data_IF_929343069185
#
_entry.id   IF_929343069185
#
_cell.length_a   1.000
_cell.length_b   1.000
_cell.length_c   1.000
_cell.angle_alpha   90.00
_cell.angle_beta   90.00
_cell.angle_gamma   90.00
#
_symmetry.space_group_name_H-M   'P 1'
#
loop_
_entity.id
_entity.type
_entity.pdbx_description
1 polymer ?
#
# COMPACT_ATOMS: atom_id res chain seq x y z
N UNK A 1 11.02 -40.10 2.75
CA UNK A 1 10.54 -39.58 1.54
C UNK A 1 9.05 -38.76 2.26
N UNK A 2 9.06 -37.89 1.96
CA UNK A 2 8.90 -36.39 2.04
C UNK A 2 7.16 -36.75 1.37
N UNK A 3 5.94 -36.24 2.77
CA UNK A 3 4.45 -36.69 2.17
C UNK A 3 3.90 -35.70 1.09
N UNK A 4 4.72 -34.64 0.97
CA UNK A 4 4.01 -33.15 0.48
C UNK A 4 5.56 -32.71 -0.07
N UNK A 5 5.75 -32.35 -1.44
CA UNK A 5 6.61 -31.57 -2.25
C UNK A 5 6.39 -30.67 -2.84
N UNK A 6 7.00 -29.42 -2.55
CA UNK A 6 6.38 -28.52 -3.19
C UNK A 6 7.01 -28.53 -4.82
N UNK A 7 6.35 -28.43 -5.38
CA UNK A 7 6.25 -27.90 -7.00
C UNK A 7 7.06 -26.59 -7.45
N UNK A 8 7.85 -26.63 -7.37
CA UNK A 8 8.66 -25.32 -7.85
C UNK A 8 8.51 -24.90 -9.18
N UNK A 9 7.83 -24.21 -9.59
CA UNK A 9 7.88 -23.41 -10.84
C UNK A 9 8.30 -22.18 -11.38
N UNK A 10 8.87 -21.22 -10.21
CA UNK A 10 9.40 -20.12 -10.62
C UNK A 10 10.42 -19.66 -9.47
N UNK A 11 11.25 -19.77 -9.45
CA UNK A 11 12.34 -18.59 -7.93
C UNK A 11 13.61 -17.68 -8.07
N UNK A 12 13.06 -16.80 -7.64
CA UNK A 12 14.43 -15.97 -7.97
C UNK A 12 14.23 -15.30 -6.44
N UNK A 13 16.08 -14.78 -6.02
CA UNK A 13 16.31 -14.54 -4.96
C UNK A 13 16.51 -13.02 -4.94
N UNK A 14 16.04 -12.30 -4.23
CA UNK A 14 16.23 -11.04 -4.11
C UNK A 14 17.03 -10.69 -2.56
N UNK A 15 18.26 -9.80 -2.57
CA UNK A 15 18.36 -9.45 -1.08
C UNK A 15 17.73 -8.48 -0.57
N UNK A 16 17.74 -8.72 0.78
CA UNK A 16 17.02 -7.94 1.45
C UNK A 16 15.79 -7.67 1.49
N UNK A 17 14.75 -8.43 0.71
CA UNK A 17 13.07 -8.68 0.39
C UNK A 17 12.73 -8.20 1.65
N UNK A 18 11.88 -7.29 2.04
CA UNK A 18 11.08 -7.39 3.92
C UNK A 18 9.62 -7.25 2.93
N UNK A 19 9.45 -7.02 2.02
CA UNK A 19 7.13 -7.11 2.09
C UNK A 19 7.15 -7.63 0.56
N UNK A 20 6.18 -7.93 0.80
CA UNK A 20 5.55 -8.11 -1.08
C UNK A 20 4.09 -7.56 -0.74
N UNK A 21 3.82 -7.65 -2.25
CA UNK A 21 2.55 -7.48 -2.34
C UNK A 21 2.04 -8.15 -3.62
N UNK A 22 0.87 -8.31 -4.14
CA UNK A 22 0.24 -8.93 -5.32
C UNK A 22 -0.73 -8.09 -6.20
N UNK A 23 -0.64 -7.67 -7.34
CA UNK A 23 -1.89 -6.87 -7.80
C UNK A 23 -1.88 -6.89 -9.32
N UNK A 24 -2.88 -6.52 -10.14
CA UNK A 24 -3.20 -6.81 -11.47
C UNK A 24 -2.50 -5.57 -12.42
N UNK A 25 -1.36 -5.39 -12.54
CA UNK A 25 -0.52 -4.26 -13.56
C UNK A 25 -0.64 -4.17 -14.53
N UNK A 26 -0.94 -5.21 -14.98
CA UNK A 26 -0.06 -5.47 -16.51
C UNK A 26 -1.08 -6.63 -17.03
N UNK A 27 -1.38 -6.70 -18.26
CA UNK A 27 -2.13 -7.83 -18.95
C UNK A 27 -3.44 -8.57 -18.53
N UNK A 28 -4.16 -8.01 -17.47
CA UNK A 28 -4.99 -8.82 -16.10
C UNK A 28 -4.34 -9.54 -15.28
N UNK A 29 -2.73 -9.81 -15.42
CA UNK A 29 -2.10 -11.04 -14.74
C UNK A 29 -1.82 -10.26 -13.39
N UNK A 30 -1.61 -11.43 -12.21
CA UNK A 30 -0.96 -11.30 -11.21
C UNK A 30 0.86 -10.88 -11.06
N UNK A 31 0.99 -9.44 -10.66
CA UNK A 31 2.31 -9.44 -10.53
C UNK A 31 2.71 -8.98 -9.02
N UNK A 32 4.12 -9.64 -8.50
CA UNK A 32 4.83 -9.74 -7.53
C UNK A 32 5.56 -7.90 -7.63
N UNK A 33 5.22 -7.31 -6.62
CA UNK A 33 5.72 -6.17 -5.98
C UNK A 33 6.29 -6.40 -5.14
N UNK A 34 7.69 -6.34 -5.02
CA UNK A 34 8.39 -6.29 -3.17
C UNK A 34 9.54 -5.60 -3.30
N UNK A 35 9.50 -5.01 -2.11
CA UNK A 35 10.41 -4.19 -1.40
C UNK A 35 11.74 -4.44 -0.46
N UNK A 36 12.42 -4.03 -0.70
CA UNK A 36 13.42 -4.47 -0.05
C UNK A 36 14.27 -2.96 1.23
N UNK A 37 15.10 -3.67 2.05
CA UNK A 37 15.14 -2.67 3.19
C UNK A 37 16.47 -1.60 2.61
N UNK A 38 17.03 -2.49 1.51
CA UNK A 38 18.26 -1.84 -0.11
C UNK A 38 17.55 -0.70 -0.28
N UNK A 39 16.58 -0.53 -0.26
CA UNK A 39 15.85 0.58 -0.91
C UNK A 39 15.52 0.60 -2.21
N UNK A 40 15.68 -1.31 -2.77
CA UNK A 40 15.36 -1.69 -4.42
C UNK A 40 13.56 -1.53 -4.04
N UNK A 41 13.25 -1.40 -5.22
CA UNK A 41 11.43 -1.39 -5.38
C UNK A 41 11.57 -2.53 -6.87
N UNK A 42 11.54 -3.98 -6.69
CA UNK A 42 11.08 -4.95 -7.79
C UNK A 42 9.71 -5.19 -7.72
N UNK A 43 9.42 -5.29 -9.01
CA UNK A 43 8.35 -6.01 -10.00
C UNK A 43 8.24 -7.32 -10.87
N UNK A 44 7.72 -8.14 -10.63
CA UNK A 44 8.62 -9.40 -11.22
C UNK A 44 7.17 -9.89 -11.99
N UNK A 45 7.10 -10.20 -12.77
CA UNK A 45 5.71 -11.14 -13.43
C UNK A 45 6.04 -12.48 -14.27
N UNK A 46 6.21 -13.35 -13.24
CA UNK A 46 6.79 -14.82 -13.32
C UNK A 46 5.87 -15.49 -15.06
N UNK A 47 4.42 -14.83 -15.34
CA UNK A 47 3.76 -15.04 -16.08
C UNK A 47 4.08 -14.23 -17.73
N UNK A 48 5.11 -13.43 -17.69
CA UNK A 48 5.27 -13.01 -19.10
C UNK A 48 5.73 -13.52 -19.70
N UNK A 49 6.80 -14.34 -19.81
CA UNK A 49 7.40 -15.18 -20.67
C UNK A 49 7.72 -16.78 -20.39
N UNK A 50 6.90 -17.79 -20.64
CA UNK A 50 7.16 -18.86 -20.10
C UNK A 50 8.27 -19.64 -20.14
N UNK A 51 8.78 -19.48 -21.20
CA UNK A 51 10.33 -20.32 -21.71
C UNK A 51 11.46 -19.68 -20.96
N UNK A 52 11.30 -18.33 -20.23
CA UNK A 52 12.85 -17.95 -19.92
C UNK A 52 12.40 -16.90 -18.73
N UNK A 53 11.40 -17.50 -18.19
CA UNK A 53 10.65 -17.07 -16.88
C UNK A 53 11.68 -16.56 -15.93
N UNK A 54 12.58 -17.30 -15.74
CA UNK A 54 14.02 -17.04 -14.57
C UNK A 54 14.48 -15.70 -14.78
N UNK A 55 14.92 -15.51 -16.25
CA UNK A 55 15.56 -14.39 -16.78
C UNK A 55 14.63 -13.58 -16.79
N UNK A 56 13.35 -13.37 -16.90
CA UNK A 56 12.78 -12.35 -17.93
C UNK A 56 11.69 -11.75 -16.94
N UNK A 57 11.25 -12.54 -16.30
CA UNK A 57 10.25 -12.34 -14.80
C UNK A 57 10.37 -10.64 -14.17
N UNK A 58 11.62 -10.28 -14.40
CA UNK A 58 11.98 -8.88 -13.66
C UNK A 58 11.52 -7.82 -14.61
N UNK A 59 10.63 -7.31 -14.49
CA UNK A 59 9.80 -6.50 -15.36
C UNK A 59 10.50 -4.89 -15.16
N UNK A 60 10.33 -4.59 -13.78
CA UNK A 60 11.07 -3.13 -13.84
C UNK A 60 11.87 -3.26 -12.22
N UNK A 61 13.30 -2.66 -12.03
CA UNK A 61 14.08 -2.22 -10.89
C UNK A 61 14.22 -1.13 -10.92
N UNK A 62 13.68 -0.46 -9.59
CA UNK A 62 13.51 0.97 -9.20
C UNK A 62 14.14 1.17 -7.86
N UNK A 63 15.70 2.27 -8.05
CA UNK A 63 16.29 2.33 -6.58
C UNK A 63 15.67 3.46 -6.10
N UNK A 64 15.36 3.32 -4.75
CA UNK A 64 14.93 4.41 -4.51
C UNK A 64 15.85 5.34 -2.59
N UNK A 65 16.88 4.53 -2.90
CA UNK A 65 18.04 5.05 -1.95
C UNK A 65 17.82 4.82 -0.71
N UNK A 66 16.09 4.66 0.09
CA UNK A 66 16.09 4.31 1.08
C UNK A 66 15.14 2.92 1.41
N UNK A 67 15.66 2.87 2.89
CA UNK A 67 14.78 1.40 3.36
C UNK A 67 13.27 1.12 2.78
N UNK A 68 12.53 0.37 2.22
CA UNK A 68 11.19 0.14 2.09
C UNK A 68 11.08 -1.12 3.03
N UNK A 69 9.87 -0.36 3.79
CA UNK A 69 9.41 -0.72 5.52
C UNK A 69 8.13 -1.90 4.33
N UNK A 70 7.36 -1.68 3.79
CA UNK A 70 6.18 -1.77 3.79
C UNK A 70 5.62 -1.76 1.99
N UNK A 71 5.32 -2.60 1.30
CA UNK A 71 4.76 -2.53 0.07
C UNK A 71 3.19 -2.56 0.09
N UNK A 72 2.20 -1.96 -0.20
CA UNK A 72 0.92 -2.21 -0.19
C UNK A 72 0.86 -1.63 -1.56
N UNK A 73 -0.67 -2.27 -2.55
CA UNK A 73 -1.54 -1.77 -3.18
C UNK A 73 -2.78 -1.71 -3.11
N UNK A 74 -2.94 -0.77 -3.85
CA UNK A 74 -4.25 0.19 -3.69
C UNK A 74 -5.11 0.40 -4.94
N UNK A 75 -6.07 -0.06 -4.94
CA UNK A 75 -7.14 0.82 -6.25
C UNK A 75 -7.36 2.18 -5.78
N UNK A 76 -6.19 3.09 -6.01
CA UNK A 76 -6.82 4.19 -5.89
C UNK A 76 -6.87 5.27 -7.29
N UNK A 77 -8.20 6.10 -7.30
CA UNK A 77 -8.97 6.67 -8.03
C UNK A 77 -10.40 5.70 -9.23
N UNK A 78 -10.93 6.50 -9.39
CA UNK A 78 -11.73 6.19 -10.55
C UNK A 78 -11.87 7.42 -11.40
N UNK A 79 -10.52 6.93 -12.52
CA UNK A 79 -10.44 7.96 -13.91
C UNK A 79 -11.09 7.08 -14.50
N UNK A 80 -12.37 7.74 -15.24
CA UNK A 80 -13.09 8.25 -16.35
C UNK A 80 -12.23 8.01 -17.18
N UNK A 81 -11.76 7.35 -18.03
CA UNK A 81 -11.29 8.12 -19.42
C UNK A 81 -12.76 7.59 -20.50
N UNK A 82 -13.09 8.76 -20.82
CA UNK A 82 -14.07 9.07 -21.95
C UNK A 82 -13.23 8.67 -23.51
N UNK A 83 -13.14 7.38 -23.62
CA UNK A 83 -13.37 6.81 -24.75
C UNK A 83 -14.11 7.57 -25.82
N UNK A 84 -14.31 8.67 -26.55
CA UNK A 84 -14.72 9.73 -27.24
C UNK A 84 -14.69 8.79 -28.98
N UNK A 85 -15.04 7.19 -29.13
CA UNK A 85 -14.96 6.86 -30.52
C UNK A 85 -16.18 7.02 -31.25
N UNK A 86 -16.30 8.05 -32.39
CA UNK A 86 -17.39 8.63 -33.32
C UNK A 86 -18.10 7.62 -33.59
N UNK A 87 -18.98 6.83 -32.91
CA UNK A 87 -19.92 5.70 -32.95
C UNK A 87 -20.38 5.08 -31.84
N UNK A 88 -21.79 5.53 -31.52
CA UNK A 88 -22.39 4.73 -30.84
C UNK A 88 -22.45 2.99 -29.91
N UNK A 89 -21.13 3.93 -28.29
CA UNK A 89 -21.55 2.93 -27.34
C UNK A 89 -20.95 3.50 -26.17
N UNK A 90 -22.08 4.19 -25.22
CA UNK A 90 -21.78 4.76 -23.77
C UNK A 90 -21.00 3.65 -22.62
N UNK A 91 -19.98 2.83 -23.38
CA UNK A 91 -19.10 1.97 -22.65
C UNK A 91 -18.21 3.28 -21.49
N UNK A 92 -18.87 3.11 -20.53
CA UNK A 92 -17.89 3.74 -19.46
C UNK A 92 -17.09 2.68 -19.13
N UNK A 93 -15.75 2.70 -19.44
CA UNK A 93 -14.49 2.14 -19.11
C UNK A 93 -14.02 2.90 -17.94
N UNK A 94 -14.52 1.65 -16.59
CA UNK A 94 -14.02 2.50 -15.50
C UNK A 94 -12.36 1.53 -15.61
N UNK A 95 -11.47 2.15 -15.83
CA UNK A 95 -9.87 2.07 -15.85
C UNK A 95 -9.65 2.10 -14.29
N UNK A 96 -9.44 1.74 -13.55
CA UNK A 96 -8.83 1.64 -11.71
C UNK A 96 -7.72 1.69 -12.14
N UNK A 97 -7.09 2.94 -11.64
CA UNK A 97 -5.53 3.00 -11.09
C UNK A 97 -5.30 2.73 -10.35
N UNK A 98 -4.15 1.14 -10.82
CA UNK A 98 -3.64 0.53 -9.67
C UNK A 98 -2.63 1.20 -9.51
N UNK A 99 -2.17 1.87 -7.97
CA UNK A 99 -1.16 2.18 -7.29
C UNK A 99 -0.13 1.29 -6.65
N UNK A 100 0.61 1.93 -6.67
CA UNK A 100 1.98 1.14 -5.70
C UNK A 100 2.45 2.02 -4.37
N UNK A 101 1.95 1.86 -3.39
CA UNK A 101 2.22 1.93 -1.77
C UNK A 101 3.68 1.99 -1.65
N UNK A 102 4.28 2.27 -1.27
CA UNK A 102 6.15 1.98 -0.61
C UNK A 102 6.32 3.16 0.50
N UNK A 103 5.91 2.13 1.91
CA UNK A 103 6.35 3.10 2.88
C UNK A 103 7.60 2.83 3.29
N UNK A 104 8.50 3.85 3.86
CA UNK A 104 9.67 4.48 3.84
C UNK A 104 9.32 4.95 5.51
N UNK A 105 10.69 4.79 6.00
CA UNK A 105 10.57 5.56 7.38
C UNK A 105 10.18 6.84 7.60
N UNK A 106 10.55 8.01 6.77
CA UNK A 106 9.84 9.10 7.06
C UNK A 106 8.83 9.81 5.88
N UNK A 107 8.75 8.78 5.34
CA UNK A 107 8.16 9.01 4.08
C UNK A 107 6.57 8.00 3.60
N UNK A 108 5.85 8.16 2.57
CA UNK A 108 4.72 6.97 2.06
C UNK A 108 4.92 7.63 0.35
N UNK A 109 5.66 7.04 -0.76
CA UNK A 109 5.81 7.15 -1.75
C UNK A 109 4.24 6.51 -2.53
N UNK A 110 3.86 7.06 -3.65
CA UNK A 110 3.35 6.53 -4.51
C UNK A 110 3.46 6.39 -5.93
N UNK A 111 3.33 5.44 -6.50
CA UNK A 111 4.27 4.89 -7.73
C UNK A 111 3.13 4.29 -8.64
N UNK A 112 3.27 4.72 -10.14
CA UNK A 112 2.52 3.94 -10.95
C UNK A 112 3.14 3.24 -12.15
N UNK A 113 3.16 2.08 -12.11
CA UNK A 113 3.53 1.16 -13.50
C UNK A 113 3.46 1.74 -14.58
N UNK A 114 4.06 2.45 -15.77
CA UNK A 114 3.71 2.83 -16.88
C UNK A 114 3.89 1.53 -18.05
N UNK A 115 3.62 1.32 -19.14
CA UNK A 115 3.38 0.54 -20.18
C UNK A 115 4.59 1.37 -21.53
N UNK A 116 5.49 1.35 -22.21
CA UNK A 116 5.63 2.24 -23.37
C UNK A 116 5.44 0.62 -24.34
N UNK A 117 5.68 1.46 -25.37
CA UNK A 117 4.82 0.72 -27.40
C UNK A 117 6.02 -0.04 -27.36
N UNK A 118 6.85 -0.34 -26.75
CA UNK A 118 8.23 -1.46 -26.73
C UNK A 118 7.98 -2.29 -25.81
N UNK A 119 7.23 -2.48 -25.07
CA UNK A 119 6.88 -3.48 -23.87
C UNK A 119 8.09 -3.04 -22.89
N UNK A 120 8.54 -2.13 -22.92
CA UNK A 120 9.09 -1.44 -21.82
C UNK A 120 8.52 -0.52 -20.35
N UNK A 121 8.87 -1.47 -19.40
CA UNK A 121 8.17 -0.75 -18.15
C UNK A 121 8.77 0.01 -17.30
N UNK A 122 7.92 1.03 -16.84
CA UNK A 122 9.07 2.36 -15.78
C UNK A 122 7.99 2.63 -14.99
N UNK A 123 8.45 2.51 -13.27
CA UNK A 123 7.62 2.80 -12.51
C UNK A 123 7.99 4.59 -12.07
N UNK A 124 6.80 5.05 -12.71
CA UNK A 124 6.41 6.27 -12.09
C UNK A 124 6.19 6.80 -10.58
N UNK A 125 6.96 8.11 -9.92
CA UNK A 125 6.44 8.09 -8.50
C UNK A 125 5.40 9.71 -9.15
N UNK A 126 4.74 9.49 -8.59
CA UNK A 126 3.22 10.35 -8.85
C UNK A 126 3.30 11.55 -7.38
N UNK A 127 3.00 10.96 -6.53
CA UNK A 127 3.31 11.85 -5.00
C UNK A 127 3.88 11.00 -3.75
N UNK A 128 4.79 12.21 -2.69
CA UNK A 128 4.97 11.91 -1.68
C UNK A 128 3.73 12.10 -0.49
N UNK A 129 4.17 11.73 0.70
CA UNK A 129 3.39 12.05 2.12
C UNK A 129 4.53 11.76 2.78
N UNK A 130 4.81 13.21 3.39
CA UNK A 130 6.13 13.30 4.53
C UNK A 130 5.22 12.91 5.86
N UNK A 131 5.92 12.35 6.77
CA UNK A 131 6.20 12.03 7.90
C UNK A 131 6.61 13.07 8.85
N UNK A 132 6.32 14.29 9.33
CA UNK A 132 7.04 15.53 9.90
C UNK A 132 6.99 14.77 11.39
N UNK A 133 8.24 14.42 11.84
CA UNK A 133 8.85 14.15 13.40
C UNK A 133 8.34 12.78 13.76
N UNK A 134 8.05 11.74 13.35
CA UNK A 134 7.52 10.44 12.90
C UNK A 134 8.25 9.62 12.19
N UNK A 135 8.92 8.73 12.62
CA UNK A 135 8.95 7.26 12.26
C UNK A 135 7.72 6.12 11.91
N UNK A 136 7.72 6.11 10.19
CA UNK A 136 7.04 5.05 10.32
C UNK A 136 7.14 3.68 10.88
N UNK A 137 6.52 2.86 11.20
CA UNK A 137 6.46 1.23 11.31
C UNK A 137 5.73 0.07 10.37
N UNK A 138 4.45 0.34 10.31
CA UNK A 138 3.78 -0.43 9.20
C UNK A 138 2.13 0.69 8.63
N UNK A 139 1.80 -0.22 7.62
CA UNK A 139 0.98 0.54 7.40
C UNK A 139 -0.57 -0.74 6.73
N UNK A 140 -1.62 -0.21 6.99
CA UNK A 140 -2.81 -1.09 6.60
C UNK A 140 -3.27 -0.33 5.32
N UNK A 141 -4.12 -0.63 4.43
CA UNK A 141 -5.02 -0.14 3.45
C UNK A 141 -6.73 -0.42 3.62
N UNK A 142 -7.57 0.29 3.57
CA UNK A 142 -9.00 -0.03 3.81
C UNK A 142 -10.09 1.12 3.33
N UNK A 143 -11.25 0.51 3.25
CA UNK A 143 -12.08 1.97 3.00
C UNK A 143 -12.93 2.31 3.89
N UNK A 144 -11.84 3.07 4.91
CA UNK A 144 -12.26 3.62 6.19
C UNK A 144 -13.35 4.65 5.94
N UNK A 145 -14.11 4.75 7.21
CA UNK A 145 -15.65 5.07 7.02
C UNK A 145 -16.45 5.03 6.17
N UNK A 146 -16.84 3.77 5.22
CA UNK A 146 -17.27 3.15 4.15
C UNK A 146 -17.21 4.81 2.93
N UNK A 147 -15.63 4.53 3.12
CA UNK A 147 -15.10 5.49 1.77
C UNK A 147 -15.22 4.46 0.64
N UNK A 148 -15.53 5.16 -0.74
CA UNK A 148 -15.21 4.36 -2.22
C UNK A 148 -13.92 4.60 -2.74
N UNK A 149 -13.29 5.00 -1.64
CA UNK A 149 -11.79 4.80 -2.40
C UNK A 149 -11.13 4.05 -0.95
N UNK A 150 -9.53 3.17 -1.48
CA UNK A 150 -8.92 2.58 -0.86
C UNK A 150 -7.65 3.87 -0.14
N UNK A 151 -8.29 3.72 0.84
CA UNK A 151 -7.43 5.05 2.21
C UNK A 151 -6.20 4.24 2.82
N UNK A 152 -4.97 4.31 3.27
CA UNK A 152 -3.92 4.00 3.72
C UNK A 152 -3.60 4.92 4.59
N UNK A 153 -3.58 3.74 6.38
CA UNK A 153 -3.13 4.34 7.47
C UNK A 153 -1.98 3.58 8.21
N UNK A 154 -1.28 4.61 7.90
CA UNK A 154 0.33 4.55 8.69
C UNK A 154 0.69 4.18 10.00
N UNK A 155 0.83 3.33 10.61
CA UNK A 155 1.12 3.37 12.33
C UNK A 155 2.81 3.91 12.30
N UNK A 156 3.08 4.58 12.96
CA UNK A 156 4.51 5.22 13.23
C UNK A 156 4.69 4.61 14.49
N UNK A 157 6.14 4.59 15.22
CA UNK A 157 6.83 3.96 16.12
C UNK A 157 6.12 4.45 17.07
N UNK A 158 5.73 5.62 17.37
CA UNK A 158 5.33 6.12 18.78
C UNK A 158 3.67 6.22 18.96
N UNK A 159 3.21 5.31 18.34
CA UNK A 159 1.96 4.73 18.62
C UNK A 159 0.88 5.46 17.94
N UNK A 160 1.66 7.07 16.63
CA UNK A 160 0.61 7.82 16.00
C UNK A 160 -0.02 7.26 14.61
N UNK A 161 -1.09 7.29 14.24
CA UNK A 161 -1.98 6.73 12.88
C UNK A 161 -2.17 7.88 12.20
N UNK A 162 -1.63 8.02 11.17
CA UNK A 162 -1.66 8.86 9.72
C UNK A 162 -2.62 8.06 8.43
N UNK A 163 -3.66 9.18 8.66
CA UNK A 163 -4.44 8.27 7.37
C UNK A 163 -4.45 9.31 6.07
N UNK A 164 -4.06 9.00 5.12
CA UNK A 164 -3.82 8.84 3.73
C UNK A 164 -5.01 8.69 2.56
N UNK A 165 -5.88 9.71 2.06
CA UNK A 165 -7.05 9.86 1.27
C UNK A 165 -5.86 10.32 -0.44
N UNK A 166 -5.65 9.70 -0.97
CA UNK A 166 -4.70 9.69 -2.19
C UNK A 166 -4.18 11.14 -1.76
N UNK A 167 -3.82 12.15 -2.53
CA UNK A 167 -3.01 13.14 -2.21
C UNK A 167 -3.20 13.60 -0.60
N UNK A 168 -4.11 13.40 -0.23
CA UNK A 168 -5.00 14.13 1.27
C UNK A 168 -4.45 13.63 2.01
N UNK A 169 -3.73 14.27 3.24
CA UNK A 169 -3.79 13.85 4.78
C UNK A 169 -5.14 14.37 5.45
N UNK A 170 -6.15 12.62 5.75
CA UNK A 170 -7.12 12.84 6.13
C UNK A 170 -7.48 12.84 8.10
N UNK A 171 -6.40 12.39 8.04
CA UNK A 171 -6.47 12.49 10.19
C UNK A 171 -4.97 12.03 10.31
N UNK A 172 -4.36 12.62 11.23
CA UNK A 172 -3.64 12.51 12.32
C UNK A 172 -3.57 12.21 13.59
N UNK A 173 -3.58 10.81 14.61
CA UNK A 173 -3.76 10.77 15.84
C UNK A 173 -2.85 9.80 16.42
N UNK A 174 -2.36 10.12 17.47
CA UNK A 174 -1.70 9.81 18.46
C UNK A 174 -2.60 8.61 19.46
N UNK A 175 -2.50 7.42 19.46
CA UNK A 175 -3.33 6.39 20.93
C UNK A 175 -2.54 6.33 21.43
N UNK A 176 -3.40 6.49 22.75
CA UNK A 176 -2.45 6.66 24.25
C UNK A 176 -2.35 4.88 24.62
N UNK A 177 -1.39 4.77 25.43
CA UNK A 177 -0.77 2.96 26.46
C UNK A 177 0.02 2.48 24.73
N UNK A 178 0.35 3.21 23.91
CA UNK A 178 0.88 2.72 22.82
C UNK A 178 2.34 2.13 23.28
N UNK A 179 3.00 1.29 23.83
CA UNK A 179 4.29 0.52 24.69
C UNK A 179 5.30 0.23 23.17
N UNK A 180 4.60 -0.17 22.57
CA UNK A 180 5.00 -0.41 21.10
C UNK A 180 4.86 -0.88 20.02
N UNK A 181 4.53 -0.71 18.94
CA UNK A 181 3.66 -0.50 17.65
C UNK A 181 3.81 -2.15 17.66
N UNK A 182 2.01 -2.50 17.16
CA UNK A 182 2.16 -4.26 16.72
C UNK A 182 1.14 -4.00 15.10
N UNK A 183 0.95 -5.05 14.91
CA UNK A 183 -0.03 -5.06 13.34
C UNK A 183 -1.14 -4.19 13.67
N UNK A 184 -1.34 -3.56 12.66
CA UNK A 184 -2.54 -2.63 12.31
C UNK A 184 -3.51 -3.55 11.13
N UNK A 185 -4.63 -3.47 11.36
CA UNK A 185 -5.70 -3.67 10.13
C UNK A 185 -6.80 -2.96 10.27
N UNK A 186 -7.74 -2.83 9.18
CA UNK A 186 -8.69 -2.43 9.23
C UNK A 186 -9.95 -3.71 9.09
N UNK A 187 -11.09 -3.37 9.68
CA UNK A 187 -12.13 -4.16 9.50
C UNK A 187 -13.48 -2.86 8.78
N UNK A 188 -13.81 -3.35 7.64
CA UNK A 188 -14.89 -2.98 7.02
C UNK A 188 -16.52 -3.19 7.39
N UNK A 189 -16.57 -4.17 8.15
CA UNK A 189 -17.61 -4.84 8.82
C UNK A 189 -18.22 -4.02 9.81
N UNK A 190 -16.78 -3.91 11.01
CA UNK A 190 -17.31 -3.01 12.33
C UNK A 190 -16.94 -1.66 11.84
N UNK A 191 -16.30 -1.22 11.09
CA UNK A 191 -15.80 -0.01 10.56
C UNK A 191 -14.47 0.46 11.48
N UNK A 192 -13.66 -0.34 12.08
CA UNK A 192 -12.90 -0.12 13.22
C UNK A 192 -11.06 -0.84 12.72
N UNK A 193 -10.22 0.08 13.67
CA UNK A 193 -9.06 -0.48 13.34
C UNK A 193 -8.52 -1.62 14.47
N UNK A 194 -8.02 -2.36 14.40
CA UNK A 194 -7.75 -3.09 14.78
C UNK A 194 -5.87 -2.75 14.95
N UNK A 195 -5.75 -2.72 16.34
CA UNK A 195 -4.53 -2.45 16.51
C UNK A 195 -3.91 -3.39 18.12
N UNK A 196 -2.42 -3.83 17.64
CA UNK A 196 -1.92 -4.61 18.77
C UNK A 196 -0.77 -3.64 19.65
N UNK A 197 -0.87 -3.74 20.72
CA UNK A 197 0.32 -3.24 21.38
C UNK A 197 0.30 -3.86 22.86
N UNK A 198 1.68 -3.84 23.24
CA UNK A 198 1.88 -4.70 24.93
C UNK A 198 1.30 -5.58 24.96
N UNK A 199 0.62 -6.59 23.88
CA UNK A 199 0.29 -7.78 23.80
C UNK A 199 -1.51 -7.48 23.93
N UNK A 200 -1.95 -6.42 23.99
CA UNK A 200 -3.51 -6.27 24.17
C UNK A 200 -3.70 -6.06 22.04
N UNK A 201 -5.41 -6.52 22.41
CA UNK A 201 -6.13 -5.95 20.83
C UNK A 201 -6.82 -5.23 21.60
N UNK A 202 -6.96 -3.72 20.49
CA UNK A 202 -7.57 -3.02 20.85
C UNK A 202 -7.99 -2.95 19.42
N UNK A 203 -10.00 -2.39 19.24
CA UNK A 203 -10.81 -2.25 18.21
C UNK A 203 -10.98 -0.78 18.31
N UNK A 204 -10.91 0.34 17.88
CA UNK A 204 -10.97 1.82 17.72
C UNK A 204 -11.92 1.78 16.74
N UNK A 205 -13.35 2.30 17.24
CA UNK A 205 -14.05 2.53 15.34
C UNK A 205 -13.70 4.00 14.75
N UNK A 206 -13.47 4.05 13.90
CA UNK A 206 -13.04 4.90 12.38
C UNK A 206 -14.29 6.38 13.26
N UNK A 207 -15.06 6.47 13.02
CA UNK A 207 -15.63 7.64 13.80
C UNK A 207 -15.17 8.42 14.78
N UNK A 208 -15.04 7.46 15.88
CA UNK A 208 -14.44 7.73 17.20
C UNK A 208 -12.93 8.89 16.81
N UNK A 209 -12.10 8.22 16.03
CA UNK A 209 -10.62 8.61 15.49
C UNK A 209 -10.98 10.90 14.96
N UNK A 210 -12.10 10.13 14.07
CA UNK A 210 -12.19 11.20 13.13
C UNK A 210 -13.58 12.55 14.18
N UNK A 211 -14.08 12.36 14.97
CA UNK A 211 -15.09 13.09 15.87
C UNK A 211 -14.21 14.07 16.73
N UNK A 212 -13.24 13.87 17.38
CA UNK A 212 -11.78 14.23 18.36
C UNK A 212 -11.42 15.61 17.15
N UNK A 213 -11.53 15.82 16.41
CA UNK A 213 -11.03 17.08 15.28
C UNK A 213 -11.11 18.26 15.71
N UNK A 214 -12.63 18.05 16.67
CA UNK A 214 -13.13 19.89 17.41
C UNK A 214 -11.76 20.59 17.92
N UNK A 215 -11.04 20.67 17.65
CA UNK A 215 -9.99 21.91 18.15
C UNK A 215 -8.51 21.82 17.14
N UNK A 216 -8.23 22.98 17.04
CA UNK A 216 -7.04 22.94 16.32
C UNK A 216 -6.03 23.41 17.68
N UNK A 217 -5.28 22.27 18.40
CA UNK A 217 -4.50 22.81 19.74
C UNK A 217 -3.89 21.31 19.38
N UNK A 218 -2.72 21.07 20.57
CA UNK A 218 -1.89 20.04 20.76
C UNK A 218 -2.89 18.68 20.92
N UNK A 219 -2.54 17.34 20.67
CA UNK A 219 -3.14 16.30 20.04
C UNK A 219 -3.96 15.84 21.43
N UNK A 220 -4.99 15.79 21.42
CA UNK A 220 -6.28 15.32 22.19
C UNK A 220 -5.74 13.76 22.28
N UNK A 221 -5.24 13.30 23.55
CA UNK A 221 -5.46 11.72 23.38
C UNK A 221 -6.59 11.05 24.03
N UNK A 222 -6.56 9.59 23.17
CA UNK A 222 -8.03 9.22 22.86
C UNK A 222 -7.30 7.69 23.96
N UNK A 223 -8.34 7.48 25.21
CA UNK A 223 -8.21 6.19 26.41
C UNK A 223 -9.27 5.33 25.47
N UNK A 224 -8.36 4.34 25.27
CA UNK A 224 -8.89 2.88 24.86
C UNK A 224 -8.93 2.23 26.35
N UNK A 225 -10.59 2.19 26.62
CA UNK A 225 -10.96 1.72 27.46
C UNK A 225 -11.03 0.12 27.58
#
# INVERSE_FOLDING_TARGET
>A
MSLFHVQEWYNNIISGARSMAIAQLVDYRDQLVIGSLEGLLTVLDPGRDLEHRQEMSVIVEQQLGKSILQVSIGNSWETTIRVSGEGDCKCRKLNYLVLIAALLPRSLLYFRLLSNEEESYRLEQIFEHKLPGEIAYNMCQGHFGRSHITQICVQSINGSLWVFDGENRALHRRINDCLHPGPIEYTTFSESMLLTSGGYLSSIRYNMLTTTTGAGGPTKKLNVG
#
